data_IF_619289967171
#
_entry.id   IF_619289967171
#
_cell.length_a   1.000
_cell.length_b   1.000
_cell.length_c   1.000
_cell.angle_alpha   90.00
_cell.angle_beta   90.00
_cell.angle_gamma   90.00
#
_symmetry.space_group_name_H-M   'P 1'
#
loop_
_entity.id
_entity.type
_entity.pdbx_description
1 polymer ?
#
# COMPACT_ATOMS: atom_id res chain seq x y z
N UNK A 1 -10.03 -7.35 6.00
CA UNK A 1 -9.77 -6.63 5.21
C UNK A 1 -10.76 -5.46 5.06
N UNK A 2 -10.69 -4.00 5.45
CA UNK A 2 -11.57 -3.03 4.97
C UNK A 2 -11.61 -2.68 3.54
N UNK A 3 -12.45 -2.42 2.66
CA UNK A 3 -12.99 -2.21 1.24
C UNK A 3 -13.96 -1.14 1.30
N UNK A 4 -13.05 0.05 0.33
CA UNK A 4 -14.69 0.89 0.15
C UNK A 4 -14.95 1.39 -1.23
N UNK A 5 -15.67 1.09 -1.55
CA UNK A 5 -16.12 1.21 -3.18
C UNK A 5 -15.78 3.13 -3.28
N UNK A 6 -15.74 3.62 -4.41
CA UNK A 6 -15.48 5.49 -4.21
C UNK A 6 -16.82 4.88 -5.53
N UNK A 7 -17.06 6.39 -5.38
CA UNK A 7 -18.37 6.92 -6.70
C UNK A 7 -17.42 6.73 -8.00
N UNK A 8 -18.25 6.11 -8.90
CA UNK A 8 -17.78 6.12 -10.31
C UNK A 8 -18.02 7.42 -10.70
N UNK A 9 -17.04 8.29 -11.32
CA UNK A 9 -17.39 9.68 -11.89
C UNK A 9 -16.58 9.27 -13.43
N UNK A 10 -17.47 9.66 -13.92
CA UNK A 10 -17.51 9.94 -15.36
C UNK A 10 -17.66 11.16 -15.73
N UNK A 11 -16.82 11.78 -15.68
CA UNK A 11 -16.53 13.25 -16.04
C UNK A 11 -15.47 13.19 -17.50
N UNK A 12 -15.98 13.85 -18.61
CA UNK A 12 -14.82 14.07 -19.85
C UNK A 12 -13.88 14.76 -19.03
N UNK A 13 -12.95 13.71 -18.47
CA UNK A 13 -11.37 14.24 -17.95
C UNK A 13 -10.85 15.61 -18.83
N UNK A 14 -11.08 15.76 -20.31
CA UNK A 14 -10.86 16.67 -21.06
C UNK A 14 -11.27 17.65 -21.39
N UNK A 15 -12.15 18.12 -20.26
CA UNK A 15 -13.55 19.34 -20.33
C UNK A 15 -12.32 19.98 -18.86
N UNK A 16 -11.49 19.31 -17.66
CA UNK A 16 -10.73 20.15 -16.63
C UNK A 16 -9.27 20.20 -17.23
N UNK A 17 -8.97 21.36 -17.38
CA UNK A 17 -7.44 21.42 -17.10
C UNK A 17 -6.64 21.15 -16.25
N UNK A 18 -5.87 20.19 -16.08
CA UNK A 18 -4.74 19.58 -15.44
C UNK A 18 -3.59 20.70 -15.27
N UNK A 19 -3.61 21.29 -14.40
CA UNK A 19 -2.15 22.22 -14.20
C UNK A 19 -2.00 22.18 -12.18
N UNK A 20 -0.49 22.55 -11.93
CA UNK A 20 -0.67 22.09 -10.45
C UNK A 20 -1.33 23.75 -10.15
N UNK A 21 -1.66 23.90 -8.79
CA UNK A 21 -2.20 25.03 -8.53
C UNK A 21 -2.11 25.48 -7.09
N UNK A 22 -1.36 26.27 -6.63
CA UNK A 22 -1.08 26.34 -5.13
C UNK A 22 -2.44 26.30 -4.32
N UNK A 23 -2.10 25.97 -3.13
CA UNK A 23 -3.26 25.31 -2.21
C UNK A 23 -2.98 25.93 -0.83
N UNK A 24 -3.57 27.09 -0.30
CA UNK A 24 -3.31 27.45 1.06
C UNK A 24 -4.08 26.55 2.35
N UNK A 25 -4.66 25.73 2.10
CA UNK A 25 -5.45 25.14 2.77
C UNK A 25 -4.77 23.74 3.02
N UNK A 26 -4.08 23.70 4.37
CA UNK A 26 -3.36 22.37 4.24
C UNK A 26 -4.20 21.25 4.65
N UNK A 27 -5.54 21.40 4.99
CA UNK A 27 -6.43 20.09 5.09
C UNK A 27 -7.64 20.82 4.54
N UNK A 28 -7.76 19.56 3.46
CA UNK A 28 -9.15 19.68 2.52
C UNK A 28 -10.37 19.51 3.14
N UNK A 29 -10.02 18.16 3.98
CA UNK A 29 -11.72 17.76 4.38
C UNK A 29 -11.15 17.17 5.59
N UNK A 30 -12.35 16.82 6.46
CA UNK A 30 -12.40 16.32 7.90
C UNK A 30 -11.61 16.64 9.35
N UNK A 31 -11.35 18.10 8.66
CA UNK A 31 -10.18 18.68 9.53
C UNK A 31 -10.08 19.04 11.24
N UNK A 32 -11.69 17.97 11.43
CA UNK A 32 -11.71 18.16 13.40
C UNK A 32 -10.99 16.50 13.89
N UNK A 33 -10.89 15.58 12.70
CA UNK A 33 -10.79 14.31 12.61
C UNK A 33 -8.90 14.65 12.88
N UNK A 34 -8.40 14.96 11.45
CA UNK A 34 -7.42 15.09 11.33
C UNK A 34 -6.34 15.61 12.46
N UNK A 35 -6.67 16.80 13.01
CA UNK A 35 -6.46 17.33 14.40
C UNK A 35 -6.53 16.53 15.57
N UNK A 36 -7.59 15.92 16.07
CA UNK A 36 -7.22 14.95 16.55
C UNK A 36 -6.66 13.83 16.78
N UNK A 37 -6.34 13.31 15.42
CA UNK A 37 -5.64 12.23 15.23
C UNK A 37 -4.26 12.20 15.77
N UNK A 38 -4.17 13.41 15.06
CA UNK A 38 -2.51 14.03 14.93
C UNK A 38 -2.18 13.74 16.51
N UNK A 39 -2.99 14.38 17.57
CA UNK A 39 -2.94 14.68 18.77
C UNK A 39 -2.70 13.34 19.52
N UNK A 40 -3.23 12.29 18.84
CA UNK A 40 -3.10 10.88 19.79
C UNK A 40 -1.97 10.15 18.73
N UNK A 41 -1.54 10.64 17.46
CA UNK A 41 -0.36 9.97 16.89
C UNK A 41 1.09 10.74 17.85
N UNK A 42 0.90 12.10 18.34
CA UNK A 42 2.30 12.71 18.90
C UNK A 42 1.96 12.31 20.53
N UNK A 43 1.24 11.12 20.88
CA UNK A 43 0.78 10.73 22.18
C UNK A 43 2.26 9.57 22.25
N UNK A 44 2.27 8.79 21.13
CA UNK A 44 3.52 7.85 21.01
C UNK A 44 4.67 8.05 21.75
N UNK A 45 5.01 9.35 20.89
CA UNK A 45 6.34 9.93 21.61
C UNK A 45 6.91 9.80 22.75
N UNK A 46 6.06 10.09 23.78
CA UNK A 46 6.05 9.50 25.13
C UNK A 46 6.25 8.14 25.71
N UNK A 47 5.93 7.06 24.49
CA UNK A 47 5.61 5.96 24.54
C UNK A 47 7.28 5.21 23.89
N UNK A 48 7.98 6.11 23.10
CA UNK A 48 8.70 5.48 22.32
C UNK A 48 9.81 4.28 22.49
N UNK A 49 9.79 4.02 23.31
CA UNK A 49 11.10 2.76 24.25
C UNK A 49 10.10 1.65 24.32
N UNK A 50 8.64 1.66 24.61
CA UNK A 50 7.81 0.64 24.74
C UNK A 50 7.16 0.48 23.27
N UNK A 51 6.69 1.38 22.57
CA UNK A 51 5.60 1.45 21.52
C UNK A 51 6.10 0.26 20.29
N UNK A 52 7.63 0.29 20.26
CA UNK A 52 7.85 -1.04 19.12
C UNK A 52 7.60 -2.19 19.52
N UNK A 53 7.66 -2.62 20.84
CA UNK A 53 7.32 -3.83 21.60
C UNK A 53 5.49 -3.92 21.71
N UNK A 54 4.69 -3.20 22.04
CA UNK A 54 3.83 -2.93 22.38
C UNK A 54 2.64 -3.04 20.88
N UNK A 55 3.05 -1.80 19.85
CA UNK A 55 2.95 -2.39 18.45
C UNK A 55 2.53 -3.52 17.65
N UNK A 56 3.43 -4.44 18.12
CA UNK A 56 3.28 -5.41 17.49
C UNK A 56 2.84 -6.80 18.12
N UNK A 57 2.15 -6.04 19.34
CA UNK A 57 1.02 -7.21 20.09
C UNK A 57 -0.58 -6.60 20.00
N UNK A 58 -0.84 -5.52 19.52
CA UNK A 58 -1.43 -4.98 19.72
C UNK A 58 -1.93 -5.10 17.67
N UNK A 59 -1.09 -5.92 17.12
CA UNK A 59 -1.43 -5.99 15.67
C UNK A 59 -1.90 -7.55 15.56
N UNK A 60 -3.12 -7.60 14.74
CA UNK A 60 -3.32 -9.10 14.97
C UNK A 60 -2.98 -9.90 13.87
N UNK A 61 -2.17 -9.24 13.13
CA UNK A 61 -1.78 -10.33 12.40
C UNK A 61 -0.14 -10.43 12.23
N UNK A 62 0.83 -9.77 13.19
CA UNK A 62 1.97 -9.10 13.50
C UNK A 62 2.37 -10.71 13.31
N UNK A 63 2.30 -11.69 13.65
CA UNK A 63 2.68 -12.94 13.71
C UNK A 63 2.64 -14.10 12.51
N UNK A 64 2.40 -13.39 11.52
CA UNK A 64 2.26 -14.11 9.89
C UNK A 64 3.81 -14.36 9.99
N UNK A 65 4.52 -12.91 10.18
CA UNK A 65 5.75 -12.65 9.54
C UNK A 65 7.17 -12.46 10.73
N UNK A 66 6.43 -12.13 12.10
CA UNK A 66 7.39 -11.91 13.34
C UNK A 66 7.45 -13.57 13.61
N UNK A 67 8.77 -13.31 14.58
CA UNK A 67 9.04 -14.31 14.94
C UNK A 67 7.77 -14.23 16.72
N UNK A 68 7.12 -15.60 16.78
CA UNK A 68 6.57 -16.00 18.31
C UNK A 68 7.75 -15.89 19.22
N UNK A 69 7.37 -15.36 20.25
CA UNK A 69 8.16 -15.27 21.52
C UNK A 69 8.40 -16.65 21.64
N UNK A 70 9.44 -17.20 22.77
CA UNK A 70 9.68 -18.56 23.22
C UNK A 70 9.81 -19.63 21.71
N UNK A 71 9.00 -19.54 20.10
CA UNK A 71 9.61 -20.82 19.38
C UNK A 71 10.70 -19.69 18.45
N UNK A 72 10.86 -18.63 18.23
CA UNK A 72 11.76 -17.74 17.10
C UNK A 72 11.36 -18.41 15.87
N UNK A 73 9.90 -18.67 15.78
CA UNK A 73 9.50 -18.69 14.08
C UNK A 73 8.16 -17.91 14.47
N UNK A 74 7.68 -17.47 12.80
CA UNK A 74 6.48 -17.03 12.69
C UNK A 74 6.02 -18.00 12.49
N UNK A 75 4.40 -17.70 12.23
CA UNK A 75 3.89 -18.47 11.60
C UNK A 75 3.62 -19.25 10.51
N UNK A 76 3.70 -18.09 9.34
CA UNK A 76 3.84 -18.66 8.24
C UNK A 76 5.68 -19.14 8.00
N UNK A 77 5.46 -20.39 7.47
CA UNK A 77 7.17 -20.45 7.05
C UNK A 77 7.71 -20.51 5.72
N UNK A 78 7.14 -19.88 4.78
CA UNK A 78 7.37 -18.91 3.58
C UNK A 78 7.69 -17.52 4.23
N UNK A 79 9.21 -17.30 3.93
CA UNK A 79 10.05 -16.32 4.33
C UNK A 79 10.09 -15.40 3.20
N UNK A 80 9.26 -13.87 3.13
CA UNK A 80 9.46 -13.44 1.91
C UNK A 80 10.56 -12.58 1.53
N UNK A 81 10.69 -11.91 0.41
CA UNK A 81 11.65 -10.47 0.28
C UNK A 81 11.34 -9.51 1.65
N UNK A 82 10.07 -8.86 1.67
CA UNK A 82 9.48 -8.07 2.49
C UNK A 82 7.87 -8.56 3.11
N UNK A 83 7.53 -7.87 4.26
CA UNK A 83 6.44 -7.78 4.54
C UNK A 83 5.37 -7.81 3.66
N UNK A 84 5.67 -6.75 2.80
CA UNK A 84 4.85 -6.18 1.82
C UNK A 84 3.92 -7.23 0.59
N UNK A 85 4.82 -8.56 0.52
CA UNK A 85 4.38 -9.85 -0.08
C UNK A 85 3.02 -10.04 0.63
N UNK A 86 2.96 -10.62 1.97
CA UNK A 86 1.58 -10.69 2.91
C UNK A 86 0.16 -10.20 2.35
N UNK A 87 0.46 -8.28 2.32
CA UNK A 87 -0.52 -7.15 1.70
C UNK A 87 -1.01 -7.72 0.25
N UNK A 88 -0.02 -7.86 -0.36
CA UNK A 88 -0.39 -8.31 -1.84
C UNK A 88 -1.29 -9.39 -2.15
N UNK A 89 -0.78 -10.61 -1.23
CA UNK A 89 -1.51 -11.43 -1.13
C UNK A 89 -3.30 -11.45 -1.20
N UNK A 90 -3.29 -10.93 0.03
CA UNK A 90 -4.27 -10.37 0.68
C UNK A 90 -5.51 -9.48 -0.39
N UNK A 91 -4.76 -8.24 -1.34
CA UNK A 91 -5.45 -7.30 -2.28
C UNK A 91 -5.54 -8.04 -3.32
N UNK A 92 -4.98 -8.96 -3.71
CA UNK A 92 -5.24 -10.24 -4.90
C UNK A 92 -6.53 -10.90 -4.98
N UNK A 93 -6.61 -11.39 -3.77
CA UNK A 93 -7.54 -12.72 -3.35
C UNK A 93 -8.50 -11.74 -2.97
N UNK A 94 -8.85 -10.94 -2.10
CA UNK A 94 -9.70 -10.05 -1.60
C UNK A 94 -10.62 -9.56 -2.68
N UNK A 95 -9.89 -8.92 -3.44
CA UNK A 95 -10.63 -8.23 -5.04
C UNK A 95 -10.47 -8.94 -6.04
N UNK A 96 -10.54 -10.05 -6.13
CA UNK A 96 -10.50 -11.18 -7.00
C UNK A 96 -9.74 -10.45 -8.38
N UNK A 97 -8.57 -10.29 -8.37
CA UNK A 97 -7.85 -9.58 -8.84
C UNK A 97 -6.88 -10.48 -10.13
N UNK A 98 -6.62 -11.50 -9.63
CA UNK A 98 -6.08 -12.40 -10.30
C UNK A 98 -6.88 -13.13 -11.55
N UNK A 99 -8.53 -13.20 -11.24
CA UNK A 99 -9.25 -13.50 -11.95
C UNK A 99 -9.36 -12.48 -13.16
N UNK A 100 -9.19 -11.59 -13.24
CA UNK A 100 -9.61 -10.20 -14.48
C UNK A 100 -8.35 -10.29 -15.21
N UNK A 101 -7.14 -10.90 -14.51
CA UNK A 101 -5.84 -10.88 -15.28
C UNK A 101 -5.68 -11.99 -16.53
N UNK A 102 -4.97 -12.03 -17.50
CA UNK A 102 -4.91 -12.70 -18.81
C UNK A 102 -4.81 -14.16 -17.65
N UNK A 103 -4.60 -15.56 -18.83
CA UNK A 103 -4.01 -16.88 -17.93
C UNK A 103 -2.63 -17.04 -18.41
N UNK A 104 -2.09 -16.27 -19.41
CA UNK A 104 -0.80 -16.22 -19.40
C UNK A 104 -0.56 -15.10 -20.11
N UNK A 105 1.03 -15.04 -20.53
CA UNK A 105 1.53 -14.25 -20.57
C UNK A 105 1.50 -12.26 -20.17
N UNK A 106 0.97 -12.58 -18.83
CA UNK A 106 0.84 -11.20 -17.93
C UNK A 106 2.20 -10.52 -18.52
N UNK A 107 1.79 -9.25 -18.89
CA UNK A 107 2.98 -8.09 -18.21
C UNK A 107 2.33 -7.37 -17.04
N UNK A 108 3.32 -7.49 -15.88
CA UNK A 108 3.32 -6.63 -14.79
C UNK A 108 4.22 -5.57 -14.83
N UNK A 109 4.10 -4.63 -14.08
CA UNK A 109 5.03 -3.61 -13.67
C UNK A 109 5.11 -2.74 -12.29
N UNK A 110 6.06 -3.15 -11.61
CA UNK A 110 5.64 -2.70 -9.99
C UNK A 110 6.93 -1.61 -10.20
N UNK A 111 5.86 -0.53 -9.24
CA UNK A 111 6.98 1.10 -9.17
C UNK A 111 7.11 1.28 -7.51
N UNK A 112 8.73 1.90 -7.21
CA UNK A 112 9.07 2.27 -5.98
C UNK A 112 8.93 0.54 -4.88
N UNK A 113 8.74 -0.34 -5.12
CA UNK A 113 8.74 -1.45 -4.99
C UNK A 113 9.84 -1.85 -3.77
N UNK A 114 11.55 -1.73 -4.43
CA UNK A 114 12.37 -2.64 -3.79
C UNK A 114 12.06 -3.16 -2.12
N UNK A 115 12.49 -3.95 -1.71
CA UNK A 115 13.21 -5.77 -2.74
C UNK A 115 12.53 -6.15 -3.22
N UNK A 116 11.31 -6.04 -3.75
CA UNK A 116 10.04 -6.88 -4.53
C UNK A 116 9.17 -7.56 -3.73
N UNK A 117 8.39 -7.21 -2.51
CA UNK A 117 7.59 -7.95 -1.80
C UNK A 117 6.43 -8.37 -2.61
N UNK A 118 5.74 -7.27 -3.56
CA UNK A 118 4.02 -7.46 -4.41
C UNK A 118 4.91 -7.93 -5.68
N UNK A 119 6.11 -8.23 -6.40
CA UNK A 119 6.77 -8.78 -7.64
C UNK A 119 6.73 -10.88 -6.97
N UNK A 120 7.10 -11.12 -5.86
CA UNK A 120 7.17 -11.97 -5.38
C UNK A 120 5.82 -12.48 -5.08
N UNK A 121 5.20 -11.79 -4.48
CA UNK A 121 3.36 -12.10 -4.01
C UNK A 121 2.63 -12.71 -5.60
N UNK A 122 2.87 -11.96 -6.39
CA UNK A 122 1.93 -12.42 -7.97
C UNK A 122 2.85 -13.19 -8.21
N UNK A 123 4.23 -13.13 -8.55
CA UNK A 123 4.72 -14.65 -8.77
C UNK A 123 4.86 -15.79 -7.94
N UNK A 124 4.51 -16.07 -6.77
CA UNK A 124 3.62 -16.72 -6.17
C UNK A 124 2.37 -17.15 -6.52
N UNK A 125 1.93 -16.37 -6.53
CA UNK A 125 0.43 -17.30 -6.94
C UNK A 125 0.25 -17.59 -8.19
N UNK A 126 0.58 -16.86 -8.96
CA UNK A 126 0.58 -17.02 -10.62
C UNK A 126 1.62 -18.74 -11.02
N UNK A 127 2.52 -18.77 -10.80
CA UNK A 127 3.37 -19.91 -11.18
C UNK A 127 3.85 -19.96 -12.54
N UNK A 128 3.83 -18.94 -13.46
CA UNK A 128 3.76 -19.06 -14.90
C UNK A 128 4.85 -18.41 -15.35
N UNK A 129 5.82 -19.36 -16.29
CA UNK A 129 7.16 -18.98 -16.49
C UNK A 129 6.68 -18.07 -17.59
N UNK A 130 5.62 -17.68 -18.47
CA UNK A 130 5.59 -17.50 -19.39
C UNK A 130 4.80 -15.78 -19.27
N UNK A 131 5.01 -15.21 -17.70
CA UNK A 131 4.45 -14.00 -17.40
C UNK A 131 5.95 -13.24 -17.25
N UNK A 132 5.93 -12.09 -17.97
CA UNK A 132 6.98 -11.20 -17.59
C UNK A 132 6.47 -10.17 -16.45
N UNK A 133 7.56 -9.94 -15.59
CA UNK A 133 7.73 -8.74 -14.55
C UNK A 133 8.65 -7.66 -14.47
N UNK A 134 8.10 -6.77 -14.83
CA UNK A 134 8.93 -5.53 -14.57
C UNK A 134 8.79 -4.76 -12.98
N UNK A 135 10.06 -4.32 -12.87
CA UNK A 135 10.25 -3.64 -11.68
C UNK A 135 11.78 -2.33 -11.53
N UNK A 136 10.93 -1.54 -11.42
CA UNK A 136 11.37 -0.01 -11.30
C UNK A 136 11.63 0.56 -9.70
N UNK A 137 12.35 0.77 -9.24
CA UNK A 137 12.94 1.35 -7.76
C UNK A 137 14.12 2.12 -7.96
N UNK A 138 13.82 3.30 -7.04
CA UNK A 138 15.05 3.96 -6.85
C UNK A 138 16.54 3.52 -6.43
N UNK A 139 17.80 3.64 -7.17
CA UNK A 139 19.16 2.42 -6.57
C UNK A 139 19.89 3.98 -6.09
N UNK A 140 20.46 3.78 -5.09
CA UNK A 140 21.39 5.20 -4.65
C UNK A 140 22.51 3.54 -3.67
N UNK A 141 23.85 3.41 -4.26
CA UNK A 141 24.87 2.93 -3.53
C UNK A 141 25.56 3.25 -2.48
N UNK A 142 25.59 4.89 -2.64
CA UNK A 142 25.65 5.40 -1.40
C UNK A 142 24.93 5.30 -0.10
N UNK A 143 23.28 5.34 -0.54
CA UNK A 143 22.80 5.63 0.48
C UNK A 143 22.56 4.52 1.29
N UNK A 144 22.66 4.07 2.31
CA UNK A 144 22.35 2.56 2.72
C UNK A 144 20.90 2.62 3.32
N UNK A 145 19.56 3.80 3.22
CA UNK A 145 18.26 3.68 3.37
C UNK A 145 17.20 3.28 2.44
N UNK A 146 18.05 3.47 1.25
CA UNK A 146 17.76 3.22 0.21
C UNK A 146 17.56 1.65 0.12
N UNK A 147 16.58 0.65 -0.02
CA UNK A 147 16.86 -0.77 -0.13
C UNK A 147 17.19 -1.03 -1.68
N UNK A 148 16.54 -0.55 -2.97
CA UNK A 148 16.63 -0.95 -3.99
C UNK A 148 16.03 -2.63 -4.25
N UNK A 149 17.21 -2.83 -5.30
CA UNK A 149 17.06 -4.72 -5.00
C UNK A 149 18.21 -5.45 -4.35
N UNK A 150 18.91 -4.79 -3.55
CA UNK A 150 20.14 -5.43 -2.78
C UNK A 150 19.98 -6.34 -2.20
N UNK A 151 18.74 -7.03 -1.16
CA UNK A 151 17.69 -7.99 -1.14
C UNK A 151 17.38 -9.24 -2.07
N UNK A 152 16.97 -8.65 -3.51
CA UNK A 152 16.13 -9.43 -4.51
C UNK A 152 17.25 -10.28 -4.85
N UNK A 153 18.75 -10.30 -4.85
CA UNK A 153 19.26 -10.93 -6.02
C UNK A 153 19.45 -12.13 -6.17
N UNK A 154 19.26 -13.01 -5.03
CA UNK A 154 18.84 -14.54 -5.10
C UNK A 154 18.07 -15.03 -5.96
N UNK A 155 16.87 -13.98 -5.55
CA UNK A 155 15.03 -14.44 -5.94
C UNK A 155 15.08 -14.09 -7.31
N UNK A 156 15.83 -12.80 -8.10
CA UNK A 156 15.87 -12.65 -9.29
C UNK A 156 17.03 -13.47 -9.91
N UNK A 157 18.14 -14.00 -9.57
CA UNK A 157 18.28 -15.25 -10.49
C UNK A 157 17.61 -16.50 -10.53
N UNK A 158 16.67 -16.49 -9.92
CA UNK A 158 16.09 -17.74 -9.90
C UNK A 158 14.77 -18.14 -10.99
N UNK A 159 14.33 -16.17 -11.14
CA UNK A 159 13.09 -15.96 -11.65
C UNK A 159 13.61 -14.65 -13.30
N UNK A 160 14.28 -15.39 -13.97
CA UNK A 160 14.75 -14.71 -15.23
C UNK A 160 13.71 -13.83 -16.32
N UNK A 161 12.07 -14.08 -16.07
CA UNK A 161 11.07 -13.38 -16.32
C UNK A 161 10.90 -12.39 -15.50
N UNK A 162 11.88 -12.43 -14.42
CA UNK A 162 12.13 -10.74 -13.59
C UNK A 162 12.80 -10.01 -14.06
N UNK A 163 12.49 -8.64 -15.08
CA UNK A 163 13.42 -7.60 -15.83
C UNK A 163 13.13 -6.17 -15.30
N UNK A 164 14.36 -6.05 -14.67
CA UNK A 164 14.65 -4.31 -14.00
C UNK A 164 14.24 -3.51 -14.67
N UNK A 165 13.98 -2.18 -14.51
CA UNK A 165 13.93 -1.10 -15.49
C UNK A 165 14.78 -0.27 -14.08
N UNK A 166 15.79 0.68 -15.14
CA UNK A 166 16.50 1.75 -14.30
C UNK A 166 16.35 3.28 -15.04
N UNK A 167 15.64 3.27 -15.99
CA UNK A 167 15.40 4.78 -16.62
C UNK A 167 16.24 5.48 -17.78
N UNK A 168 16.16 6.49 -18.06
CA UNK A 168 17.50 7.04 -19.20
C UNK A 168 18.25 7.36 -18.41
N UNK A 169 18.71 7.81 -17.25
CA UNK A 169 19.75 8.35 -16.38
C UNK A 169 20.02 6.91 -15.06
N UNK A 170 19.67 5.28 -15.26
CA UNK A 170 20.26 4.41 -14.44
C UNK A 170 19.88 4.24 -13.20
N UNK A 171 18.53 5.57 -12.88
CA UNK A 171 18.96 5.54 -11.34
C UNK A 171 17.24 4.85 -10.85
N UNK A 172 16.56 4.51 -11.28
CA UNK A 172 15.55 3.97 -11.47
C UNK A 172 14.47 5.36 -11.01
N UNK A 173 14.48 6.18 -10.73
CA UNK A 173 14.06 7.05 -9.91
C UNK A 173 12.52 7.52 -10.94
N UNK A 174 11.64 7.29 -10.37
CA UNK A 174 10.41 7.20 -10.97
C UNK A 174 9.83 8.37 -10.99
N UNK A 175 10.38 9.32 -10.00
CA UNK A 175 9.90 10.91 -9.92
C UNK A 175 11.10 11.91 -10.71
N UNK A 176 11.87 11.58 -12.18
CA UNK A 176 12.52 12.08 -12.60
C UNK A 176 11.08 12.30 -14.13
N UNK A 177 10.95 13.01 -14.48
CA UNK A 177 10.21 13.31 -15.71
C UNK A 177 10.56 12.40 -16.69
N UNK A 178 11.77 12.49 -17.24
CA UNK A 178 12.54 11.81 -18.34
C UNK A 178 12.47 10.49 -18.45
N UNK A 179 12.53 9.38 -16.88
CA UNK A 179 12.35 8.54 -16.42
C UNK A 179 10.64 7.98 -17.02
N UNK A 180 9.92 9.13 -16.69
CA UNK A 180 8.37 8.72 -17.08
C UNK A 180 8.06 8.74 -18.96
N UNK A 181 9.02 9.43 -19.34
CA UNK A 181 8.48 9.63 -21.41
C UNK A 181 9.57 7.74 -21.53
N UNK A 182 10.75 7.49 -20.93
CA UNK A 182 11.32 6.36 -21.02
C UNK A 182 10.82 5.34 -20.97
N UNK A 183 9.38 4.78 -19.60
CA UNK A 183 8.26 4.26 -19.71
C UNK A 183 7.66 4.10 -20.81
N UNK A 184 6.86 5.78 -21.02
CA UNK A 184 6.06 5.43 -21.78
C UNK A 184 6.41 4.82 -23.73
N UNK A 185 7.95 5.28 -23.54
CA UNK A 185 8.24 5.19 -24.79
C UNK A 185 8.56 3.55 -25.29
N UNK A 186 8.66 2.96 -23.94
CA UNK A 186 8.87 1.51 -23.84
C UNK A 186 7.82 0.87 -23.46
N UNK A 187 6.62 1.18 -22.85
CA UNK A 187 5.64 0.17 -22.33
C UNK A 187 4.39 0.75 -22.90
N UNK A 188 3.70 1.94 -23.52
CA UNK A 188 2.98 2.06 -23.89
C UNK A 188 2.37 1.39 -24.02
N UNK A 189 0.47 1.22 -23.44
CA UNK A 189 -0.64 0.47 -23.88
C UNK A 189 -0.06 -0.97 -23.52
N UNK A 190 1.21 -1.29 -22.70
CA UNK A 190 1.19 -3.00 -22.55
C UNK A 190 0.96 -3.54 -21.34
N UNK A 191 0.89 -3.05 -20.50
CA UNK A 191 0.90 -3.49 -19.08
C UNK A 191 -0.56 -3.64 -18.63
N UNK A 192 -0.46 -4.94 -18.24
CA UNK A 192 -2.13 -5.31 -17.65
C UNK A 192 -2.43 -5.17 -16.22
N UNK A 193 -1.24 -5.18 -14.97
CA UNK A 193 -1.30 -5.20 -14.16
C UNK A 193 0.03 -4.15 -13.25
N UNK A 194 -0.39 -2.89 -12.72
CA UNK A 194 1.06 -1.81 -12.35
C UNK A 194 0.38 -1.67 -10.64
N UNK A 195 1.42 -2.12 -10.06
CA UNK A 195 1.71 -1.89 -8.51
C UNK A 195 2.38 -0.77 -8.01
N UNK A 196 2.28 0.11 -7.28
CA UNK A 196 2.94 1.47 -6.40
C UNK A 196 3.31 0.67 -5.02
N UNK A 197 4.05 0.15 -4.30
CA UNK A 197 4.22 0.54 -2.47
C UNK A 197 5.65 1.12 -2.07
N UNK A 198 5.98 2.40 -2.97
CA UNK A 198 6.31 3.38 -2.57
C UNK A 198 6.47 4.02 -1.53
N UNK A 199 7.39 4.67 -0.29
CA UNK A 199 7.33 5.56 0.63
C UNK A 199 8.86 5.80 0.95
N UNK A 200 8.46 7.02 1.83
CA UNK A 200 9.99 7.64 2.13
C UNK A 200 10.22 6.73 3.87
N UNK A 201 10.82 6.65 4.57
CA UNK A 201 11.44 6.82 5.97
C UNK A 201 11.07 8.03 6.96
N UNK A 202 9.76 7.88 7.76
CA UNK A 202 8.90 9.08 8.49
C UNK A 202 9.00 9.11 9.59
N UNK A 203 9.95 8.22 9.72
CA UNK A 203 10.32 8.40 11.50
C UNK A 203 10.50 9.72 12.14
N UNK A 204 11.42 10.48 11.50
CA UNK A 204 10.88 11.56 11.96
C UNK A 204 9.51 12.74 12.38
N UNK A 205 8.81 12.41 11.50
CA UNK A 205 7.53 13.16 11.46
C UNK A 205 6.42 12.19 10.83
N UNK A 206 5.37 11.46 11.26
CA UNK A 206 4.53 10.52 11.00
C UNK A 206 3.84 11.25 10.43
N UNK A 207 3.15 13.12 10.94
CA UNK A 207 2.20 13.80 10.46
C UNK A 207 2.08 14.48 9.09
N UNK A 208 3.16 14.18 8.68
CA UNK A 208 3.67 14.99 7.51
C UNK A 208 3.94 13.96 5.89
N UNK A 209 3.50 12.32 6.71
CA UNK A 209 3.51 11.46 5.36
C UNK A 209 2.64 11.99 3.98
N UNK A 210 1.64 12.30 4.43
CA UNK A 210 0.36 12.61 3.37
C UNK A 210 0.95 13.52 2.20
N UNK A 211 1.83 14.71 2.72
CA UNK A 211 2.01 15.85 2.12
C UNK A 211 3.60 15.13 1.06
N UNK A 212 4.37 14.50 2.03
CA UNK A 212 5.47 14.12 1.75
C UNK A 212 5.51 13.27 0.78
N UNK A 213 4.45 12.54 0.78
CA UNK A 213 4.65 10.98 -0.28
C UNK A 213 3.98 11.50 -2.02
N UNK A 214 3.23 13.02 -1.70
CA UNK A 214 2.29 13.26 -2.49
C UNK A 214 3.15 13.43 -4.64
N UNK A 215 4.33 13.90 -4.23
CA UNK A 215 5.17 13.94 -5.91
C UNK A 215 5.34 12.60 -6.16
N UNK A 216 5.78 11.77 -4.96
CA UNK A 216 5.71 10.09 -5.31
C UNK A 216 4.27 9.60 -5.91
N UNK A 217 3.56 10.16 -4.93
CA UNK A 217 1.97 9.74 -5.53
C UNK A 217 2.01 9.60 -6.97
N UNK A 218 2.24 11.51 -7.31
CA UNK A 218 1.57 11.60 -8.28
C UNK A 218 2.35 10.94 -9.60
N UNK A 219 3.80 10.53 -9.45
CA UNK A 219 4.67 9.70 -10.34
C UNK A 219 4.56 8.42 -10.60
N UNK A 220 3.73 7.96 -9.37
CA UNK A 220 3.43 6.46 -9.47
C UNK A 220 1.86 6.46 -10.33
N UNK A 221 1.25 7.32 -10.30
CA UNK A 221 -0.45 7.39 -10.84
C UNK A 221 0.33 7.91 -12.83
N UNK A 222 0.98 9.12 -13.04
CA UNK A 222 1.33 9.18 -14.09
C UNK A 222 2.41 8.46 -14.73
N UNK A 223 3.25 7.00 -14.22
CA UNK A 223 3.48 6.02 -14.60
C UNK A 223 2.46 4.84 -15.20
N UNK A 224 1.75 4.76 -14.51
CA UNK A 224 0.36 3.60 -14.37
C UNK A 224 -0.26 4.06 -15.57
N UNK A 225 -0.49 5.03 -15.63
CA UNK A 225 -1.26 5.98 -16.92
C UNK A 225 -0.35 5.50 -17.72
N UNK A 226 0.62 5.93 -17.77
CA UNK A 226 1.64 6.05 -19.62
C UNK A 226 1.63 4.42 -20.36
N UNK A 227 1.64 3.55 -19.30
CA UNK A 227 2.11 2.20 -19.44
C UNK A 227 0.88 1.09 -19.54
N UNK A 228 0.09 1.57 -18.93
CA UNK A 228 -1.55 0.65 -18.98
C UNK A 228 -1.52 0.61 -20.53
N UNK A 229 -2.59 -0.93 -20.48
CA UNK A 229 -3.21 -1.22 -21.44
C UNK A 229 -4.88 -1.03 -21.17
N UNK A 230 -6.04 -0.76 -21.50
CA UNK A 230 -7.28 -0.57 -21.80
C UNK A 230 -7.36 -2.00 -21.21
N UNK A 231 -8.24 -1.93 -19.58
CA UNK A 231 -8.65 -2.87 -19.00
C UNK A 231 -7.74 -2.78 -17.72
N UNK A 232 -6.75 -2.67 -17.57
CA UNK A 232 -5.31 -3.11 -16.60
C UNK A 232 -6.29 -2.66 -15.13
N UNK A 233 -5.60 -2.94 -14.33
CA UNK A 233 -5.58 -2.76 -12.89
C UNK A 233 -4.24 -1.95 -12.51
N UNK A 234 -4.60 -1.42 -11.62
CA UNK A 234 -3.08 -0.67 -10.81
C UNK A 234 -3.80 -0.84 -8.99
N UNK A 235 -2.60 -0.76 -8.33
CA UNK A 235 -2.84 -0.81 -7.21
C UNK A 235 -1.37 0.36 -6.68
N UNK A 236 -2.01 1.04 -6.02
CA UNK A 236 -1.06 2.31 -5.10
C UNK A 236 -1.35 2.34 -3.77
N UNK A 237 -0.36 2.21 -3.09
CA UNK A 237 -0.18 2.62 -1.96
C UNK A 237 -0.04 4.21 -1.44
N UNK A 238 -1.05 4.44 -0.32
CA UNK A 238 -1.60 6.22 -0.17
C UNK A 238 -1.00 5.84 1.72
N UNK A 239 -1.11 6.96 2.02
CA UNK A 239 -1.79 7.10 3.49
C UNK A 239 -2.74 8.18 4.08
N UNK A 240 -2.41 9.18 4.42
CA UNK A 240 -3.76 9.55 4.98
C UNK A 240 -4.97 10.46 3.78
N UNK A 241 -5.92 10.57 4.12
CA UNK A 241 -6.75 11.29 2.86
C UNK A 241 -7.39 12.76 3.60
N UNK A 242 -6.50 14.01 3.61
CA UNK A 242 -7.00 15.09 4.51
C UNK A 242 -6.88 16.28 3.32
N UNK A 243 -5.63 15.89 2.59
CA UNK A 243 -4.93 17.05 1.57
C UNK A 243 -5.90 17.25 0.52
N UNK A 244 -6.11 18.01 0.08
CA UNK A 244 -6.52 18.72 -1.35
C UNK A 244 -5.66 17.63 -2.75
N UNK A 245 -4.69 17.71 -2.64
CA UNK A 245 -3.76 17.17 -3.33
C UNK A 245 -3.97 15.70 -3.42
N UNK A 246 -4.39 14.52 -2.06
CA UNK A 246 -4.43 13.44 -2.50
C UNK A 246 -6.00 13.05 -3.12
N UNK A 247 -6.89 13.92 -2.33
CA UNK A 247 -8.31 14.15 -2.96
C UNK A 247 -8.76 13.98 -4.50
N UNK A 248 -7.24 14.44 -4.95
CA UNK A 248 -7.26 15.46 -6.34
C UNK A 248 -6.86 14.19 -6.98
N UNK A 249 -5.83 13.18 -6.47
CA UNK A 249 -5.60 12.11 -6.96
C UNK A 249 -6.64 10.89 -7.20
N UNK A 250 -7.50 10.78 -6.25
CA UNK A 250 -8.57 9.80 -5.95
C UNK A 250 -9.71 9.92 -6.75
N UNK A 251 -9.86 11.47 -6.75
CA UNK A 251 -10.84 12.09 -8.19
C UNK A 251 -10.19 11.38 -9.53
N UNK A 252 -9.07 11.86 -9.86
CA UNK A 252 -8.00 11.74 -11.14
C UNK A 252 -8.59 9.74 -11.22
N UNK A 253 -7.94 9.04 -10.47
CA UNK A 253 -8.55 7.97 -10.46
C UNK A 253 -9.54 7.64 -10.83
N UNK A 254 -10.48 7.93 -10.08
CA UNK A 254 -12.26 7.39 -10.45
C UNK A 254 -12.60 7.87 -11.13
N UNK A 255 -12.29 8.49 -12.24
CA UNK A 255 -12.46 9.13 -13.70
C UNK A 255 -11.62 8.44 -14.41
N UNK A 256 -10.31 7.73 -14.26
CA UNK A 256 -9.61 6.76 -15.17
C UNK A 256 -10.06 5.23 -15.31
N UNK A 257 -10.66 4.42 -14.10
CA UNK A 257 -10.91 3.85 -13.99
C UNK A 257 -12.66 3.47 -13.72
N UNK A 258 -13.07 1.98 -14.17
CA UNK A 258 -14.13 1.52 -13.92
C UNK A 258 -14.85 1.37 -12.48
N UNK A 259 -13.97 1.05 -11.71
CA UNK A 259 -14.19 1.08 -10.08
C UNK A 259 -12.38 1.26 -9.23
N UNK A 260 -13.06 2.11 -8.05
CA UNK A 260 -11.77 2.12 -7.60
C UNK A 260 -12.07 2.28 -5.75
N UNK A 261 -11.51 1.44 -5.30
CA UNK A 261 -11.58 0.86 -4.10
C UNK A 261 -10.25 1.02 -3.15
N UNK A 262 -10.73 2.24 -2.21
CA UNK A 262 -9.64 2.22 -0.95
C UNK A 262 -9.58 1.23 -0.18
N UNK A 263 -8.66 0.33 0.52
CA UNK A 263 -8.44 -0.86 1.12
C UNK A 263 -7.63 -0.77 2.33
N UNK A 264 -7.78 -0.93 3.35
CA UNK A 264 -7.05 -1.25 4.51
C UNK A 264 -6.30 -2.70 4.87
N UNK A 265 -5.78 -3.61 4.21
CA UNK A 265 -5.46 -5.16 4.23
C UNK A 265 -5.11 -4.99 5.90
N UNK A 266 -5.55 -6.35 6.11
CA UNK A 266 -5.51 -7.09 7.54
C UNK A 266 -4.13 -7.12 7.89
N UNK A 267 -2.95 -7.05 7.01
CA UNK A 267 -1.62 -7.42 7.26
C UNK A 267 -1.12 -5.98 7.61
N UNK A 268 -1.61 -5.38 6.75
CA UNK A 268 -1.44 -3.69 7.41
C UNK A 268 -1.35 -3.30 8.60
N UNK A 269 -0.67 -2.67 9.30
CA UNK A 269 -0.58 -2.19 10.81
C UNK A 269 -1.96 -1.33 11.28
N UNK A 270 -2.89 -1.96 11.96
CA UNK A 270 -3.69 -0.95 12.33
C UNK A 270 -3.41 0.97 12.75
N UNK A 271 -2.49 0.54 13.60
CA UNK A 271 -1.98 1.76 14.33
C UNK A 271 -1.36 3.09 13.02
N UNK A 272 -1.08 2.60 11.95
CA UNK A 272 -0.74 3.22 10.96
C UNK A 272 -1.58 3.76 9.88
N UNK A 273 -1.08 4.74 9.11
CA UNK A 273 -2.27 5.33 7.84
C UNK A 273 -1.95 4.80 6.87
N UNK A 274 -1.26 4.01 6.71
CA UNK A 274 -1.19 3.26 5.02
C UNK A 274 -2.19 2.73 4.76
N UNK A 275 -2.61 2.57 3.49
CA UNK A 275 -3.83 2.39 2.83
C UNK A 275 -3.91 1.79 1.36
N UNK A 276 -4.34 1.30 0.50
CA UNK A 276 -3.90 0.65 -0.83
C UNK A 276 -5.35 1.06 -1.56
N UNK A 277 -5.63 1.82 -2.50
CA UNK A 277 -6.17 2.05 -3.57
C UNK A 277 -5.21 1.45 -4.72
N UNK A 278 -7.20 0.44 -5.33
CA UNK A 278 -7.30 -0.82 -5.86
C UNK A 278 -8.31 -0.06 -6.78
N UNK A 279 -7.29 0.36 -8.32
CA UNK A 279 -7.86 0.87 -9.64
C UNK A 279 -8.71 -0.55 -10.96
N UNK A 280 -9.47 -0.67 -10.95
CA UNK A 280 -9.86 -1.65 -11.79
C UNK A 280 -10.61 -1.45 -13.47
N UNK A 281 -10.14 -1.77 -14.63
CA UNK A 281 -10.59 -1.24 -15.99
C UNK A 281 -10.29 -0.11 -16.11
N UNK A 282 -9.40 0.24 -16.19
CA UNK A 282 -8.21 1.35 -17.23
C UNK A 282 -9.15 1.33 -18.45
N UNK A 283 -9.56 2.94 -18.43
CA UNK A 283 -10.31 3.83 -19.55
C UNK A 283 -9.49 3.68 -20.91
N UNK A 284 -10.60 3.85 -22.00
CA UNK A 284 -9.77 4.20 -23.03
C UNK A 284 -9.49 5.53 -23.33
N UNK A 285 -8.26 6.16 -22.96
CA UNK A 285 -7.75 7.61 -22.71
C UNK A 285 -6.81 8.19 -23.44
N UNK A 286 -6.72 9.80 -23.95
CA UNK A 286 -5.70 9.76 -24.68
C UNK A 286 -4.27 10.16 -23.75
N UNK A 287 -3.41 8.68 -23.38
CA UNK A 287 -2.55 8.96 -23.20
C UNK A 287 -1.43 9.60 -22.90
N UNK A 288 -1.21 9.75 -24.09
CA UNK A 288 -0.17 11.24 -24.56
C UNK A 288 -0.68 12.40 -23.86
N UNK A 289 -1.43 13.06 -23.86
CA UNK A 289 -2.08 14.18 -23.32
C UNK A 289 -1.70 14.26 -22.00
N UNK A 290 -1.90 13.05 -20.98
CA UNK A 290 -1.73 12.63 -19.65
C UNK A 290 -0.27 12.95 -18.97
N UNK A 291 0.31 11.90 -20.00
CA UNK A 291 1.69 11.93 -20.22
C UNK A 291 2.84 13.27 -19.91
N UNK A 292 2.02 14.34 -20.95
CA UNK A 292 2.73 15.42 -21.26
C UNK A 292 2.56 16.60 -20.26
N UNK A 293 1.15 16.51 -19.40
CA UNK A 293 0.55 16.99 -18.28
C UNK A 293 1.49 16.63 -17.20
N UNK A 294 1.53 15.59 -16.78
CA UNK A 294 2.71 14.82 -16.05
C UNK A 294 3.95 14.96 -15.88
N UNK A 295 4.71 15.14 -17.08
CA UNK A 295 5.97 15.24 -17.21
C UNK A 295 5.97 16.90 -16.80
N UNK A 296 5.16 17.55 -17.12
CA UNK A 296 5.55 18.98 -16.88
C UNK A 296 5.33 19.29 -15.33
N UNK A 297 4.08 18.50 -14.93
CA UNK A 297 3.89 18.42 -13.62
C UNK A 297 5.19 18.09 -12.69
N UNK A 298 6.03 17.01 -12.53
CA UNK A 298 6.90 16.40 -11.88
C UNK A 298 8.08 17.25 -12.27
N UNK A 299 8.47 18.23 -13.06
CA UNK A 299 9.36 19.19 -13.50
C UNK A 299 9.27 20.78 -12.54
N UNK A 300 7.99 20.81 -12.47
CA UNK A 300 7.66 21.79 -11.38
C UNK A 300 7.11 21.63 -10.01
N UNK A 301 7.33 20.31 -9.94
CA UNK A 301 6.57 19.79 -8.78
C UNK A 301 7.36 20.70 -6.96
N UNK A 302 8.53 20.69 -7.79
CA UNK A 302 9.30 21.33 -5.77
C UNK A 302 8.95 22.16 -5.88
N UNK A 303 8.47 23.90 -6.66
CA UNK A 303 8.13 24.83 -6.43
C UNK A 303 6.70 24.90 -5.19
N UNK A 304 6.36 24.08 -5.30
CA UNK A 304 5.08 24.07 -4.28
C UNK A 304 4.70 23.17 -3.40
N UNK A 305 4.26 23.62 -2.14
CA UNK A 305 4.78 23.03 -0.94
C UNK A 305 3.35 22.55 -0.51
N UNK A 306 2.23 23.09 -0.73
CA UNK A 306 0.69 22.43 -0.69
C UNK A 306 -0.04 22.82 -2.19
N UNK A 307 -0.62 21.98 -2.87
CA UNK A 307 -0.95 22.09 -4.73
C UNK A 307 -2.81 21.27 -4.55
N UNK A 308 -2.87 21.80 -5.67
CA UNK A 308 -4.02 20.89 -6.15
C UNK A 308 -3.98 20.71 -7.60
N UNK A 309 -4.70 19.48 -8.32
CA UNK A 309 -4.82 19.85 -10.07
C UNK A 309 -5.61 19.67 -10.47
N UNK A 310 -6.52 20.19 -9.75
CA UNK A 310 -8.34 21.21 -9.99
C UNK A 310 -8.52 21.54 -9.12
N UNK A 311 -9.12 22.97 -9.95
CA UNK A 311 -9.95 23.66 -9.75
C UNK A 311 -10.94 24.00 -10.32
N UNK A 312 -11.61 23.04 -9.33
CA UNK A 312 -13.32 22.86 -9.50
C UNK A 312 -13.72 22.50 -7.98
N UNK A 313 -14.90 22.45 -7.51
CA UNK A 313 -15.57 22.00 -6.54
C UNK A 313 -16.54 20.67 -7.11
N UNK A 314 -15.74 19.72 -6.12
CA UNK A 314 -16.43 17.74 -6.61
C UNK A 314 -17.51 18.16 -6.11
N UNK A 315 -18.12 16.66 -7.19
CA UNK A 315 -19.40 16.69 -6.02
C UNK A 315 -19.20 15.65 -4.97
N UNK A 316 -20.84 16.28 -4.43
CA UNK A 316 -20.60 16.18 -2.88
C UNK A 316 -20.61 14.49 -2.48
N UNK A 317 -21.19 13.37 -3.34
CA UNK A 317 -21.05 12.37 -3.06
C UNK A 317 -19.99 11.93 -3.03
N UNK A 318 -18.76 12.19 -3.57
CA UNK A 318 -17.23 12.10 -3.73
C UNK A 318 -17.18 12.34 -2.38
N UNK A 319 -17.32 13.53 -2.24
CA UNK A 319 -16.56 13.87 -0.55
C UNK A 319 -16.91 13.61 0.31
N UNK A 320 -17.93 13.33 0.49
CA UNK A 320 -18.96 12.91 1.46
C UNK A 320 -18.27 11.07 2.22
N UNK A 321 -18.60 10.37 0.55
CA UNK A 321 -17.77 8.99 0.51
C UNK A 321 -16.19 9.42 0.80
N UNK A 322 -15.08 10.09 0.53
CA UNK A 322 -14.18 9.88 1.67
C UNK A 322 -14.09 10.33 2.88
N UNK A 323 -15.11 11.72 3.62
CA UNK A 323 -15.10 11.36 4.99
C UNK A 323 -15.55 10.52 5.66
N UNK A 324 -16.67 9.63 5.12
CA UNK A 324 -16.91 8.45 5.58
C UNK A 324 -15.87 7.43 5.81
N UNK A 325 -14.93 7.23 4.87
CA UNK A 325 -13.85 6.81 5.20
C UNK A 325 -13.19 7.10 5.94
N UNK A 326 -12.53 8.11 5.97
CA UNK A 326 -11.81 9.05 6.94
C UNK A 326 -12.19 8.54 8.59
N UNK A 327 -13.60 8.59 8.99
CA UNK A 327 -13.91 8.79 10.39
C UNK A 327 -14.29 6.85 10.30
N UNK A 328 -14.14 6.08 9.63
CA UNK A 328 -14.14 5.06 9.97
C UNK A 328 -12.89 4.10 10.07
N UNK A 329 -11.55 4.47 8.81
CA UNK A 329 -10.30 4.39 9.40
C UNK A 329 -9.69 5.02 10.37
N UNK A 330 -10.02 6.27 10.42
CA UNK A 330 -9.55 7.18 11.16
C UNK A 330 -9.69 6.76 13.09
N UNK A 331 -11.38 6.24 13.19
CA UNK A 331 -11.41 5.70 14.07
C UNK A 331 -11.10 4.69 14.62
N UNK A 332 -10.71 3.48 13.94
CA UNK A 332 -10.06 2.00 13.98
C UNK A 332 -8.74 2.33 14.41
N UNK A 333 -8.10 3.62 13.72
CA UNK A 333 -6.80 4.33 13.93
C UNK A 333 -6.49 4.77 15.57
N UNK A 334 -7.22 5.20 15.75
CA UNK A 334 -7.47 5.90 17.26
C UNK A 334 -7.19 5.05 18.16
N UNK A 335 -8.48 3.95 17.94
CA UNK A 335 -8.95 3.36 19.30
C UNK A 335 -7.61 2.32 19.10
N UNK A 336 -6.45 1.81 18.20
CA UNK A 336 -5.38 0.70 18.00
C UNK A 336 -4.64 1.53 19.01
N UNK A 337 -4.28 2.81 18.76
CA UNK A 337 -2.90 3.96 19.55
C UNK A 337 -3.64 3.90 20.93
N UNK A 338 -4.66 3.84 21.53
CA UNK A 338 -5.09 4.62 22.63
C UNK A 338 -5.25 2.98 23.43
N UNK A 339 -5.51 1.65 23.22
CA UNK A 339 -5.32 0.39 23.37
C UNK A 339 -3.83 -0.09 23.47
N UNK A 340 -3.40 0.61 21.89
CA UNK A 340 -1.48 0.07 22.73
C UNK A 340 -0.77 0.92 23.99
N UNK A 341 -1.51 1.99 23.96
CA UNK A 341 -0.87 3.18 25.04
C UNK A 341 -1.02 2.31 26.73
N UNK A 342 -2.31 2.33 26.30
CA UNK A 342 -3.59 1.62 27.74
C UNK A 342 -2.63 -0.08 27.98
N UNK A 343 -1.89 -0.82 27.28
CA UNK A 343 -1.56 -2.29 27.49
C UNK A 343 0.26 -1.34 27.78
N UNK A 344 0.50 -0.20 27.49
CA UNK A 344 1.58 -0.10 27.99
C UNK A 344 1.84 0.44 29.67
N UNK A 345 1.06 1.45 29.60
CA UNK A 345 0.56 1.49 31.59
C UNK A 345 0.65 0.73 31.98
N UNK A 346 -0.50 -0.21 31.78
CA UNK A 346 -0.99 -1.19 32.89
C UNK A 346 -0.49 -2.40 33.14
N UNK A 347 0.64 -2.92 31.95
CA UNK A 347 1.43 -4.08 31.70
C UNK A 347 1.04 -5.45 32.37
N UNK A 348 -0.01 -5.71 31.97
CA UNK A 348 -0.68 -6.58 32.75
C UNK A 348 -0.29 -8.11 31.54
N UNK A 349 0.56 -8.89 32.42
CA UNK A 349 0.85 -9.96 31.68
C UNK A 349 -0.04 -11.12 30.91
N UNK A 350 -0.72 -11.23 32.15
CA UNK A 350 -2.20 -12.01 31.82
C UNK A 350 -3.06 -11.76 30.51
N UNK A 351 -2.99 -10.16 30.33
CA UNK A 351 -4.21 -10.30 28.98
C UNK A 351 -2.93 -9.76 28.39
N UNK A 352 -1.45 -9.72 28.05
CA UNK A 352 -0.83 -10.19 26.79
C UNK A 352 -0.51 -10.63 26.77
N UNK A 353 -0.74 -12.13 27.69
CA UNK A 353 -0.49 -13.16 27.08
C UNK A 353 -1.38 -14.00 26.09
N UNK A 354 -3.10 -13.61 26.58
CA UNK A 354 -3.72 -13.84 25.97
C UNK A 354 -4.00 -13.07 24.76
N UNK A 355 -3.79 -12.00 24.62
CA UNK A 355 -3.84 -11.15 22.99
C UNK A 355 -3.05 -11.82 22.37
N UNK A 356 -1.47 -12.31 22.92
CA UNK A 356 -0.42 -12.69 21.83
C UNK A 356 -1.27 -14.16 21.06
N UNK A 357 -1.95 -15.03 22.19
CA UNK A 357 -2.51 -16.41 21.62
C UNK A 357 -3.36 -16.05 20.42
N UNK A 358 -4.70 -15.37 20.29
CA UNK A 358 -5.62 -14.90 19.79
C UNK A 358 -4.99 -14.47 18.43
N UNK A 359 -3.88 -13.46 18.66
CA UNK A 359 -3.35 -13.35 17.31
C UNK A 359 -2.27 -14.22 16.50
N UNK A 360 -1.80 -15.05 17.34
CA UNK A 360 -1.44 -16.19 16.82
C UNK A 360 -2.77 -17.13 15.63
N UNK A 361 -3.69 -17.52 16.44
CA UNK A 361 -4.54 -18.16 16.12
C UNK A 361 -5.42 -17.52 15.20
N UNK A 362 -5.21 -15.71 14.85
CA UNK A 362 -5.62 -15.39 13.97
C UNK A 362 -4.82 -15.41 12.59
N UNK A 363 -3.39 -15.47 12.78
CA UNK A 363 -2.67 -15.89 11.96
C UNK A 363 -2.28 -17.25 11.79
N UNK A 364 -2.61 -18.13 11.99
CA UNK A 364 -2.72 -19.72 11.43
C UNK A 364 -4.34 -19.54 10.28
N UNK A 365 -5.45 -19.13 11.02
CA UNK A 365 -6.46 -18.61 9.88
C UNK A 365 -6.28 -18.13 8.86
N UNK A 366 -5.69 -17.22 8.68
CA UNK A 366 -5.15 -16.78 7.82
C UNK A 366 -4.34 -17.01 6.93
N UNK A 367 -3.24 -17.74 7.43
CA UNK A 367 -2.31 -18.39 6.77
C UNK A 367 -3.20 -19.92 5.72
N UNK A 368 -4.19 -20.07 6.65
CA UNK A 368 -4.66 -21.23 6.07
C UNK A 368 -5.98 -20.80 4.98
N UNK A 369 -6.87 -19.59 4.95
CA UNK A 369 -7.70 -19.35 4.23
C UNK A 369 -6.46 -18.56 2.80
N UNK A 370 -5.70 -18.50 2.52
CA UNK A 370 -4.77 -17.61 1.28
C UNK A 370 -3.73 -19.07 1.21
N UNK A 371 -3.74 -20.35 1.87
CA UNK A 371 -2.95 -21.47 0.98
C UNK A 371 -1.32 -21.04 1.42
N UNK A 372 -1.27 -20.51 2.44
CA UNK A 372 0.52 -19.91 2.80
C UNK A 372 0.82 -21.43 3.61
N UNK A 373 2.24 -21.78 3.55
CA UNK A 373 2.80 -22.70 4.64
C UNK A 373 3.11 -22.61 5.77
N UNK A 374 2.00 -23.05 7.04
CA UNK A 374 2.08 -23.01 8.48
C UNK A 374 3.56 -23.88 9.01
N UNK A 375 4.21 -22.93 9.83
CA UNK A 375 5.46 -23.44 10.58
C UNK A 375 5.20 -24.77 11.48
N UNK A 376 5.40 -26.04 11.19
CA UNK A 376 5.07 -27.18 12.20
C UNK A 376 4.73 -27.04 13.90
N UNK A 377 5.87 -25.97 14.49
CA UNK A 377 5.90 -25.85 15.88
C UNK A 377 4.58 -25.27 16.09
N UNK A 378 4.10 -24.30 15.39
CA UNK A 378 2.78 -23.47 15.29
C UNK A 378 1.48 -23.98 15.61
N UNK A 379 1.43 -25.40 14.48
CA UNK A 379 0.06 -25.99 14.46
C UNK A 379 0.42 -26.90 16.29
N UNK A 380 1.07 -26.83 16.48
CA UNK A 380 1.02 -28.02 18.21
C UNK A 380 -0.17 -27.09 19.22
N UNK A 381 0.10 -25.42 18.99
CA UNK A 381 -0.29 -24.58 19.78
C UNK A 381 -1.91 -24.88 19.06
N UNK A 382 -2.54 -25.09 17.99
CA UNK A 382 -3.80 -25.71 17.95
C UNK A 382 -4.33 -26.76 19.01
N UNK A 383 -3.67 -27.89 18.74
CA UNK A 383 -3.93 -29.02 19.98
C UNK A 383 -4.24 -28.55 21.03
N UNK A 384 -3.08 -27.86 21.45
CA UNK A 384 -2.93 -27.31 23.23
C UNK A 384 -4.49 -26.45 23.24
N UNK A 385 -5.14 -25.75 22.16
CA UNK A 385 -6.67 -25.20 22.19
C UNK A 385 -7.56 -26.20 22.11
N UNK A 386 -7.42 -27.03 21.17
CA UNK A 386 -8.94 -27.88 21.12
C UNK A 386 -9.00 -28.43 22.15
N UNK A 387 -7.82 -28.81 22.77
CA UNK A 387 -7.85 -30.02 24.51
C UNK A 387 -8.62 -28.96 25.58
N UNK A 388 -8.11 -27.89 25.70
CA UNK A 388 -9.34 -26.55 26.92
C UNK A 388 -10.83 -26.54 26.78
N UNK A 389 -11.20 -26.80 25.24
CA UNK A 389 -12.38 -26.40 24.97
C UNK A 389 -13.29 -27.50 25.23
N UNK A 390 -13.03 -28.87 25.40
CA UNK A 390 -13.07 -29.93 25.35
C UNK A 390 -13.11 -30.58 26.58
N UNK A 391 -13.26 -29.72 27.66
CA UNK A 391 -12.74 -30.27 29.45
C UNK A 391 -14.17 -29.37 30.03
N UNK A 392 -14.65 -28.30 29.50
CA UNK A 392 -15.98 -27.68 30.38
C UNK A 392 -17.05 -27.90 29.46
N UNK A 393 -17.43 -29.52 28.88
CA UNK A 393 -19.26 -29.56 29.05
C UNK A 393 -18.42 -31.43 29.37
N UNK A 394 -18.88 -31.41 30.62
CA UNK A 394 -19.72 -32.24 31.46
C UNK A 394 -19.56 -31.88 32.69
#
# INVERSE_FOLDING_TARGET
MYSFLLPNIVIPILTYKLELYDNNDENYISNSLHKYLDKVKGKIELYNKSWDIFKKITNNYEYIHTNIPHINKPVCSYIPLSRSFFKMIELLNELNILKELPENNLNSFHLAEGPGGFIEALCYLRKNISDNYYGMTLIDDNDKNIPGWKKSHSYLNKNPNIKLEYGVDGTGNIMNPENLMYCYNKFNNSIDIVTADGGFDFSINFNKQEVMCCKLIYAEIANAVAIQKKGGTFILKIFDIFSKGTVDALFLLSSLYDSVYITKPNTSRTANSEKYVVCKGFRNINTKYFVDVFYNMLKNFDNHDNFSIFNIEFPYIFINKLQDINAILGQIQIENINHTIQLIEYNNNEKLHNIKKQNIQKCINWCNKYKLPCNSNVSKYENIFKKKVNINIT
#
